data_IF_146350490689
#
_entry.id   IF_146350490689
#
_cell.length_a   1.000
_cell.length_b   1.000
_cell.length_c   1.000
_cell.angle_alpha   90.00
_cell.angle_beta   90.00
_cell.angle_gamma   90.00
#
_symmetry.space_group_name_H-M   'P 1'
#
loop_
_entity.id
_entity.type
_entity.pdbx_description
1 polymer ?
#
# COMPACT_ATOMS: atom_id res chain seq x y z
N UNK A 1 -11.70 -11.27 -7.13
CA UNK A 1 -10.46 -10.98 -6.72
C UNK A 1 -9.85 -12.05 -5.97
N UNK A 2 -10.69 -13.11 -5.52
CA UNK A 2 -10.51 -14.24 -4.99
C UNK A 2 -9.52 -15.24 -5.26
N UNK A 3 -9.39 -15.52 -7.00
CA UNK A 3 -7.88 -15.97 -7.06
C UNK A 3 -6.95 -15.39 -7.76
N UNK A 4 -6.87 -13.95 -7.51
CA UNK A 4 -5.72 -13.23 -7.21
C UNK A 4 -5.24 -13.15 -5.61
N UNK A 5 -6.14 -12.69 -4.95
CA UNK A 5 -5.82 -12.64 -3.31
C UNK A 5 -4.94 -13.33 -2.83
N UNK A 6 -4.21 -14.62 -3.21
CA UNK A 6 -2.69 -15.05 -2.50
C UNK A 6 -1.48 -14.47 -3.55
N UNK A 7 -1.78 -14.20 -4.31
CA UNK A 7 -0.64 -13.76 -4.85
C UNK A 7 -0.34 -12.15 -3.86
N UNK A 8 -1.65 -11.19 -4.38
CA UNK A 8 -1.61 -10.38 -3.79
C UNK A 8 -0.54 -9.94 -2.18
N UNK A 9 -1.10 -11.05 -1.54
CA UNK A 9 -1.60 -11.23 -0.41
C UNK A 9 0.69 -11.72 -0.18
N UNK A 10 1.11 -12.22 -0.93
CA UNK A 10 2.81 -12.38 -0.96
C UNK A 10 3.58 -11.26 -1.25
N UNK A 11 2.64 -10.63 -2.00
CA UNK A 11 2.90 -8.81 -2.56
C UNK A 11 3.34 -7.91 -1.54
N UNK A 12 2.49 -8.01 -0.83
CA UNK A 12 2.26 -7.37 0.43
C UNK A 12 3.35 -7.43 1.70
N UNK A 13 3.51 -9.41 1.62
CA UNK A 13 4.09 -9.61 2.72
C UNK A 13 6.02 -9.19 1.84
N UNK A 14 6.17 -9.47 0.74
CA UNK A 14 7.32 -8.72 0.55
C UNK A 14 7.56 -7.34 0.47
N UNK A 15 6.70 -6.37 0.95
CA UNK A 15 6.64 -5.28 1.04
C UNK A 15 7.13 -5.05 2.99
N UNK A 16 6.31 -6.04 3.39
CA UNK A 16 6.37 -5.90 4.25
C UNK A 16 8.16 -6.18 5.20
N UNK A 17 8.41 -7.16 4.56
CA UNK A 17 9.50 -7.60 5.02
C UNK A 17 10.86 -6.32 4.68
N UNK A 18 10.58 -6.06 3.24
CA UNK A 18 11.81 -5.33 2.40
C UNK A 18 11.51 -4.22 2.49
N UNK A 19 10.63 -3.18 3.23
CA UNK A 19 10.38 -1.91 3.51
C UNK A 19 10.33 -1.80 5.22
N UNK A 20 8.85 -2.13 5.37
CA UNK A 20 8.52 -1.52 6.52
C UNK A 20 9.10 -2.56 7.86
N UNK A 21 9.46 -3.27 7.82
CA UNK A 21 10.15 -3.70 8.83
C UNK A 21 11.25 -3.21 9.22
N UNK A 22 12.39 -3.16 7.86
CA UNK A 22 13.92 -1.98 8.22
C UNK A 22 13.46 -0.95 8.70
N UNK A 23 12.65 0.06 8.35
CA UNK A 23 12.11 1.13 8.76
C UNK A 23 11.64 1.24 10.08
N UNK A 24 10.75 0.39 11.04
CA UNK A 24 10.41 0.31 11.95
C UNK A 24 11.18 0.33 12.85
N UNK A 25 12.37 -0.75 12.74
CA UNK A 25 13.70 -1.23 13.48
C UNK A 25 14.65 0.31 13.31
N UNK A 26 14.82 0.98 12.58
CA UNK A 26 15.75 2.08 11.98
C UNK A 26 14.75 3.22 13.08
N UNK A 27 13.46 3.22 13.03
CA UNK A 27 12.96 3.96 14.08
C UNK A 27 12.90 3.94 15.12
N UNK A 28 13.07 2.60 15.66
CA UNK A 28 13.00 2.35 17.22
C UNK A 28 15.12 2.33 17.49
N UNK A 29 15.93 2.86 16.89
CA UNK A 29 17.25 3.01 17.29
C UNK A 29 17.16 1.63 17.58
N UNK A 30 18.21 1.79 19.27
CA UNK A 30 18.77 0.25 19.47
C UNK A 30 18.00 -0.54 19.89
N UNK A 31 17.09 -0.32 20.34
CA UNK A 31 16.04 -1.51 20.57
C UNK A 31 15.37 -1.80 19.43
N UNK A 32 15.43 -1.47 18.18
CA UNK A 32 15.02 -2.15 16.85
C UNK A 32 15.69 -3.86 16.76
N UNK A 33 16.91 -4.04 17.05
CA UNK A 33 17.58 -5.35 16.77
C UNK A 33 16.62 -6.33 17.37
N UNK A 34 15.94 -5.93 18.66
CA UNK A 34 14.65 -7.23 18.99
C UNK A 34 13.68 -7.03 18.57
N UNK A 35 13.25 -6.43 17.04
CA UNK A 35 12.15 -6.65 16.51
C UNK A 35 12.22 -7.33 15.15
N UNK A 36 11.53 -7.81 15.03
CA UNK A 36 11.21 -8.70 13.91
C UNK A 36 9.63 -9.32 13.43
N UNK A 37 9.12 -9.14 12.24
CA UNK A 37 8.11 -9.83 11.77
C UNK A 37 8.17 -11.37 11.49
N UNK A 38 7.60 -12.31 11.72
CA UNK A 38 7.61 -13.85 11.73
C UNK A 38 6.83 -13.80 10.39
N UNK A 39 7.14 -13.76 8.94
CA UNK A 39 6.59 -13.57 7.86
C UNK A 39 6.08 -14.93 7.39
N UNK A 40 6.77 -15.69 8.27
CA UNK A 40 6.93 -17.55 7.56
C UNK A 40 5.41 -17.71 8.20
N UNK A 41 4.50 -16.90 9.23
CA UNK A 41 3.37 -17.51 9.68
C UNK A 41 2.61 -16.72 9.96
N UNK A 42 2.94 -15.92 8.29
CA UNK A 42 1.98 -14.71 8.25
C UNK A 42 0.73 -15.10 7.22
N UNK A 43 -0.51 -14.42 7.38
CA UNK A 43 -1.68 -14.68 6.19
C UNK A 43 -2.19 -13.35 6.68
N UNK A 44 -3.27 -12.42 5.09
CA UNK A 44 -3.70 -11.55 5.22
C UNK A 44 -5.37 -12.35 5.60
N UNK A 45 -5.63 -13.33 5.86
CA UNK A 45 -6.60 -13.96 5.72
C UNK A 45 -7.28 -14.54 4.38
N UNK A 46 -8.45 -14.87 4.06
CA UNK A 46 -8.81 -15.47 2.82
C UNK A 46 -9.74 -14.44 2.31
N UNK A 47 -10.19 -13.22 3.06
CA UNK A 47 -11.38 -12.60 2.57
C UNK A 47 -10.51 -11.30 2.18
N UNK A 48 -10.93 -11.12 0.28
CA UNK A 48 -9.78 -10.04 -0.40
C UNK A 48 -10.61 -8.98 0.02
N UNK A 49 -9.83 -7.76 -0.25
CA UNK A 49 -10.26 -6.26 -0.28
C UNK A 49 -11.49 -6.43 -1.21
N UNK A 50 -12.83 -5.03 -0.81
CA UNK A 50 -13.46 -5.02 -1.36
C UNK A 50 -13.62 -3.52 -2.68
N UNK A 51 -14.29 -3.38 -3.57
CA UNK A 51 -14.21 -1.71 -3.98
C UNK A 51 -15.20 -1.29 -4.27
N UNK A 52 -15.97 -0.44 -3.40
CA UNK A 52 -17.39 -0.13 -3.95
C UNK A 52 -17.08 1.77 -4.33
N UNK A 53 -18.29 2.32 -5.01
CA UNK A 53 -18.22 3.32 -5.30
C UNK A 53 -17.70 3.16 -6.26
N UNK A 54 -17.28 2.49 -7.67
CA UNK A 54 -16.65 2.85 -8.58
C UNK A 54 -16.58 3.26 -9.88
N UNK A 55 -16.05 4.47 -10.27
CA UNK A 55 -16.58 5.67 -11.14
C UNK A 55 -15.23 5.10 -12.06
N UNK A 56 -15.75 5.46 -13.72
CA UNK A 56 -14.36 5.22 -14.52
C UNK A 56 -14.84 6.44 -15.66
N UNK A 57 -13.68 7.05 -16.06
CA UNK A 57 -13.20 7.65 -16.89
C UNK A 57 -12.15 8.19 -17.40
N UNK A 58 -12.15 8.45 -18.75
CA UNK A 58 -10.69 8.81 -19.65
C UNK A 58 -10.05 10.32 -19.06
N UNK A 59 -8.84 10.00 -19.14
CA UNK A 59 -8.20 10.62 -18.92
C UNK A 59 -6.88 11.28 -19.57
N UNK A 60 -7.04 12.48 -20.03
CA UNK A 60 -5.65 12.89 -20.98
C UNK A 60 -4.19 13.54 -20.28
N UNK A 61 -3.39 12.88 -20.30
CA UNK A 61 -1.83 12.87 -19.82
C UNK A 61 -0.77 13.85 -20.91
N UNK A 62 -0.54 15.35 -20.34
CA UNK A 62 0.34 15.69 -21.24
C UNK A 62 1.90 15.21 -20.80
N UNK A 63 2.58 14.68 -22.18
CA UNK A 63 3.90 14.22 -21.87
C UNK A 63 4.46 15.36 -22.59
N UNK A 64 6.11 15.05 -22.93
CA UNK A 64 7.09 15.90 -23.64
C UNK A 64 6.56 15.91 -25.22
N UNK A 65 6.78 14.64 -25.77
CA UNK A 65 6.23 14.28 -26.89
C UNK A 65 4.93 14.16 -27.51
N UNK A 66 4.36 14.47 -26.89
CA UNK A 66 2.46 14.07 -26.90
C UNK A 66 1.30 13.92 -25.85
N UNK A 67 0.44 13.64 -25.76
CA UNK A 67 -0.76 13.06 -25.18
C UNK A 67 -0.89 11.73 -24.68
N UNK A 68 -0.95 11.60 -23.79
CA UNK A 68 -1.65 9.93 -23.17
C UNK A 68 -2.38 9.44 -23.18
N UNK A 69 -3.76 8.58 -23.40
CA UNK A 69 -5.03 8.60 -23.10
C UNK A 69 -4.94 7.86 -22.07
N UNK A 70 -5.09 8.14 -20.64
CA UNK A 70 -5.78 7.03 -19.80
C UNK A 70 -6.71 6.35 -19.28
N UNK A 71 -6.92 5.55 -18.77
CA UNK A 71 -8.41 4.88 -17.91
C UNK A 71 -8.18 4.63 -17.16
N UNK A 72 -9.01 5.91 -16.22
CA UNK A 72 -8.80 6.32 -14.62
C UNK A 72 -9.84 5.20 -14.01
N UNK A 73 -9.49 4.79 -13.04
CA UNK A 73 -10.64 3.87 -12.13
C UNK A 73 -10.62 4.53 -10.95
N UNK A 74 -12.18 4.99 -9.91
CA UNK A 74 -11.68 5.61 -8.57
C UNK A 74 -12.52 4.55 -8.06
N UNK A 75 -12.31 4.58 -7.05
CA UNK A 75 -13.43 3.34 -5.90
C UNK A 75 -12.73 3.52 -4.38
N UNK A 76 -14.10 3.21 -3.49
CA UNK A 76 -13.91 2.80 -2.25
C UNK A 76 -12.73 1.74 -2.08
N UNK A 77 -11.93 1.71 -1.74
CA UNK A 77 -10.90 0.23 -1.02
C UNK A 77 -11.70 0.29 0.62
N UNK A 78 -12.09 -1.02 0.91
CA UNK A 78 -12.12 -1.68 1.97
C UNK A 78 -11.90 -3.17 2.38
N UNK A 79 -11.16 -2.98 3.60
CA UNK A 79 -10.58 -4.24 3.71
C UNK A 79 -10.55 -4.48 5.54
N UNK A 80 -11.08 -5.93 5.85
CA UNK A 80 -10.34 -6.07 6.65
C UNK A 80 -10.44 -7.70 6.76
N UNK A 81 -9.17 -7.61 7.32
CA UNK A 81 -8.47 -9.16 7.06
C UNK A 81 -8.40 -9.71 8.55
N UNK A 82 -8.51 -10.90 8.76
CA UNK A 82 -8.17 -11.34 10.12
C UNK A 82 -6.60 -11.78 9.80
N UNK A 83 -5.58 -10.95 10.09
CA UNK A 83 -4.03 -11.09 10.09
C UNK A 83 -3.55 -12.27 11.07
N UNK A 84 -2.63 -12.78 10.95
CA UNK A 84 -1.55 -13.03 11.90
C UNK A 84 -0.66 -13.03 11.63
N UNK A 85 -0.37 -11.47 12.19
CA UNK A 85 1.41 -11.48 12.02
C UNK A 85 1.95 -10.97 13.70
N UNK A 86 2.62 -11.70 13.40
CA UNK A 86 3.69 -12.15 15.08
C UNK A 86 5.01 -11.13 14.71
N UNK A 87 5.11 -10.33 15.72
CA UNK A 87 5.86 -9.32 16.17
C UNK A 87 6.71 -10.20 18.04
N UNK A 88 7.75 -10.40 17.07
CA UNK A 88 8.77 -10.78 18.30
C UNK A 88 9.93 -8.81 19.05
N UNK A 89 9.74 -8.51 20.04
CA UNK A 89 10.34 -7.40 20.68
C UNK A 89 11.37 -8.01 22.24
N UNK A 90 12.28 -8.75 22.08
CA UNK A 90 13.20 -9.12 22.82
C UNK A 90 12.31 -10.28 23.86
N UNK A 91 12.26 -10.88 24.65
CA UNK A 91 11.08 -11.65 25.16
C UNK A 91 9.32 -11.59 24.64
N UNK A 92 9.38 -10.43 24.45
CA UNK A 92 8.00 -9.84 24.13
C UNK A 92 7.01 -10.37 22.63
N UNK A 93 6.10 -11.47 22.88
CA UNK A 93 5.77 -12.21 21.07
C UNK A 93 4.38 -11.45 21.22
N UNK A 94 3.99 -10.24 20.42
CA UNK A 94 2.65 -9.75 20.14
C UNK A 94 2.69 -10.34 18.59
N UNK A 95 0.96 -10.21 18.59
CA UNK A 95 0.74 -10.84 17.30
C UNK A 95 -0.48 -9.66 17.11
N UNK A 96 -0.53 -9.47 15.44
CA UNK A 96 -1.73 -8.65 15.36
C UNK A 96 -2.78 -9.54 14.73
N UNK A 97 -3.94 -9.32 15.36
CA UNK A 97 -5.11 -10.23 14.93
C UNK A 97 -6.37 -9.88 13.76
N UNK A 98 -5.93 -8.31 13.58
CA UNK A 98 -7.08 -8.07 12.59
C UNK A 98 -6.61 -6.06 12.08
N UNK A 99 -6.20 -6.38 10.76
CA UNK A 99 -5.85 -5.23 9.88
C UNK A 99 -7.75 -4.50 9.46
N UNK A 100 -7.61 -3.35 9.31
CA UNK A 100 -9.01 -2.73 8.20
C UNK A 100 -7.94 -1.78 7.86
N UNK A 101 -8.23 -1.54 6.51
CA UNK A 101 -7.78 -0.86 5.18
C UNK A 101 -9.27 -0.28 4.83
N UNK A 102 -9.38 1.31 5.07
CA UNK A 102 -9.99 2.05 3.79
C UNK A 102 -9.61 2.84 3.55
N UNK A 103 -9.98 3.64 2.27
CA UNK A 103 -10.03 4.92 1.42
C UNK A 103 -9.90 5.15 0.40
N UNK A 104 -10.29 6.34 0.13
CA UNK A 104 -10.34 6.24 -1.89
C UNK A 104 -8.91 6.10 -2.51
N UNK A 105 -9.18 5.26 -3.43
CA UNK A 105 -8.11 4.60 -4.29
C UNK A 105 -8.16 5.01 -5.80
N UNK A 106 -7.56 5.11 -5.98
CA UNK A 106 -7.17 5.09 -8.03
C UNK A 106 -6.04 4.56 -7.97
N UNK A 107 -7.00 3.64 -9.43
CA UNK A 107 -5.93 2.77 -10.22
C UNK A 107 -6.30 3.91 -11.94
N UNK A 108 -4.95 3.60 -12.46
CA UNK A 108 -5.06 4.81 -13.51
C UNK A 108 -4.33 4.03 -14.35
N UNK A 109 -4.32 3.43 -15.90
CA UNK A 109 -4.11 2.15 -17.10
C UNK A 109 -3.55 3.49 -17.43
N UNK A 110 -2.04 3.63 -17.59
CA UNK A 110 -1.20 4.78 -18.45
C UNK A 110 -1.20 4.40 -19.79
N UNK A 111 -1.49 5.26 -20.63
CA UNK A 111 -0.83 4.91 -22.32
C UNK A 111 -1.40 4.43 -22.78
N UNK A 112 -2.91 4.03 -23.18
CA UNK A 112 -3.18 3.14 -24.01
C UNK A 112 -2.78 2.79 -25.57
N UNK A 113 -2.27 1.56 -25.96
CA UNK A 113 -1.92 1.70 -27.04
C UNK A 113 -2.39 0.54 -27.81
N UNK A 114 -2.46 0.52 -29.74
CA UNK A 114 -3.40 -0.46 -30.15
C UNK A 114 -2.88 -1.81 -30.14
N UNK A 115 -1.70 -2.04 -29.45
CA UNK A 115 -1.37 -3.99 -29.24
C UNK A 115 -1.17 -3.80 -27.83
N UNK A 116 -1.28 -5.66 -27.39
CA UNK A 116 -0.69 -5.97 -26.25
C UNK A 116 0.40 -5.03 -25.55
N UNK A 117 0.61 -5.11 -24.57
CA UNK A 117 -0.73 -5.42 -23.69
C UNK A 117 -1.62 -3.96 -23.54
N UNK A 118 -1.79 -3.18 -24.43
CA UNK A 118 -2.60 -2.03 -24.65
C UNK A 118 -2.87 -1.13 -23.70
N UNK A 119 -1.87 -1.00 -22.81
CA UNK A 119 -1.34 -0.23 -21.89
C UNK A 119 0.35 0.19 -21.64
N UNK A 120 0.63 1.21 -21.49
CA UNK A 120 1.88 1.57 -21.19
C UNK A 120 2.39 1.19 -19.65
N UNK A 121 1.73 1.23 -18.65
CA UNK A 121 1.48 1.17 -17.94
C UNK A 121 0.64 1.30 -16.56
N UNK A 122 0.66 0.62 -15.47
CA UNK A 122 -0.44 1.08 -14.31
C UNK A 122 -0.17 1.86 -13.08
N UNK A 123 -0.55 2.24 -12.79
CA UNK A 123 -0.27 2.95 -11.69
C UNK A 123 -1.42 3.30 -10.64
N UNK A 124 -1.25 3.00 -8.88
CA UNK A 124 -2.25 3.39 -8.44
C UNK A 124 -1.90 4.34 -7.09
N UNK A 125 -2.64 4.53 -6.64
CA UNK A 125 -2.78 5.97 -5.49
C UNK A 125 -3.48 5.73 -4.75
N UNK A 126 -3.94 6.31 -3.11
CA UNK A 126 -4.75 7.00 -2.81
C UNK A 126 -4.76 8.60 -2.59
N UNK A 127 -5.74 9.36 -2.38
CA UNK A 127 -6.14 10.50 -2.76
C UNK A 127 -5.70 11.23 -1.36
N UNK A 128 -5.81 10.50 -0.56
CA UNK A 128 -5.96 10.81 1.08
C UNK A 128 -5.36 10.12 1.52
N UNK A 129 -4.32 9.87 3.01
CA UNK A 129 -4.13 8.80 3.65
C UNK A 129 -4.74 7.66 4.02
N UNK A 130 -5.15 6.25 3.67
CA UNK A 130 -5.96 5.91 4.41
C UNK A 130 -5.80 5.45 5.78
N UNK A 131 -7.24 5.32 6.15
CA UNK A 131 -7.34 4.98 7.70
C UNK A 131 -6.96 3.46 7.80
N UNK A 132 -5.90 2.99 8.82
CA UNK A 132 -5.27 2.31 9.24
C UNK A 132 -5.75 1.37 10.39
N UNK A 133 -6.13 0.71 10.73
CA UNK A 133 -6.29 0.31 11.91
C UNK A 133 -5.79 -1.33 12.36
N UNK A 134 -5.18 -1.53 13.40
CA UNK A 134 -4.73 -2.30 14.06
C UNK A 134 -4.74 -3.09 15.19
N UNK A 135 -5.77 -4.34 15.18
CA UNK A 135 -5.80 -4.86 16.39
C UNK A 135 -4.50 -5.98 17.29
N UNK A 136 -4.69 -5.42 18.00
CA UNK A 136 -3.39 -6.28 18.95
C UNK A 136 -3.75 -7.35 19.61
N UNK A 137 -3.29 -8.93 19.71
CA UNK A 137 -3.48 -9.76 20.51
C UNK A 137 -2.64 -9.89 21.80
N UNK A 138 -3.02 -9.89 23.54
CA UNK A 138 -2.33 -9.74 24.26
C UNK A 138 -3.04 -10.36 25.55
N UNK A 139 -2.67 -11.02 26.29
CA UNK A 139 -3.37 -10.77 28.24
C UNK A 139 -3.63 -9.29 28.65
N UNK A 140 -4.40 -8.74 29.10
CA UNK A 140 -4.32 -7.47 29.46
C UNK A 140 -3.34 -6.97 30.78
N UNK A 141 -2.43 -8.17 30.87
CA UNK A 141 -1.59 -7.48 31.50
C UNK A 141 -0.20 -7.01 30.83
N UNK A 142 -0.28 -7.38 29.76
CA UNK A 142 0.95 -7.15 28.72
C UNK A 142 0.18 -5.90 27.88
N UNK A 143 -0.91 -5.72 28.07
CA UNK A 143 -1.37 -4.70 26.78
C UNK A 143 -0.79 -3.06 27.15
N UNK A 144 -0.54 -2.67 28.22
CA UNK A 144 0.46 -1.46 28.21
C UNK A 144 1.48 -1.32 28.27
N UNK A 145 2.39 -2.73 28.15
CA UNK A 145 3.80 -2.32 27.14
C UNK A 145 3.67 -2.33 25.91
N UNK A 146 2.42 -3.33 25.19
CA UNK A 146 2.33 -2.98 24.35
C UNK A 146 1.77 -1.88 23.03
N UNK A 147 1.52 -0.66 23.78
CA UNK A 147 0.87 0.75 23.65
C UNK A 147 2.17 1.29 23.03
N UNK A 148 3.65 1.55 23.30
CA UNK A 148 4.38 2.32 22.61
C UNK A 148 5.03 2.13 21.19
N UNK A 149 4.84 -0.04 21.20
CA UNK A 149 5.96 -0.88 20.10
C UNK A 149 4.42 -0.03 19.11
N UNK A 150 2.90 -0.36 19.26
CA UNK A 150 1.96 -0.38 18.69
C UNK A 150 1.77 1.05 18.09
N UNK A 151 2.33 1.99 18.77
CA UNK A 151 1.82 3.56 17.82
C UNK A 151 3.08 3.60 17.17
N UNK A 152 4.33 2.80 17.66
CA UNK A 152 5.72 3.30 16.50
C UNK A 152 5.43 2.19 15.20
N UNK A 153 4.42 1.19 15.11
CA UNK A 153 4.17 0.46 13.85
C UNK A 153 3.23 1.01 13.49
N UNK A 154 2.27 1.86 13.76
CA UNK A 154 1.22 2.36 13.10
C UNK A 154 1.71 3.85 12.37
N UNK A 155 2.42 4.20 13.15
CA UNK A 155 3.35 5.84 12.69
C UNK A 155 4.06 5.26 11.66
N UNK A 156 5.05 3.93 11.24
CA UNK A 156 6.04 3.98 10.55
C UNK A 156 4.80 3.50 9.31
N UNK A 157 3.45 2.92 9.50
CA UNK A 157 2.83 2.22 8.07
C UNK A 157 2.23 3.65 7.81
N UNK A 158 1.67 4.34 8.52
CA UNK A 158 1.21 5.56 7.87
C UNK A 158 2.33 6.36 7.56
N UNK A 159 3.29 6.47 7.94
CA UNK A 159 4.48 6.85 6.71
C UNK A 159 4.73 6.36 5.60
N UNK A 160 5.17 5.40 5.24
CA UNK A 160 4.95 4.20 4.44
C UNK A 160 4.10 4.19 3.39
N UNK A 161 3.15 4.25 3.67
CA UNK A 161 1.33 4.48 2.67
C UNK A 161 1.80 5.78 2.16
N UNK A 162 1.77 6.68 3.41
CA UNK A 162 1.58 8.31 2.85
C UNK A 162 3.06 8.90 1.88
N UNK A 163 3.80 8.13 1.84
CA UNK A 163 5.28 8.91 1.02
C UNK A 163 5.40 7.65 -0.26
N UNK A 164 4.13 6.17 -0.30
CA UNK A 164 4.66 5.70 -1.29
C UNK A 164 3.20 5.33 -2.05
N UNK A 165 2.70 5.87 -1.58
CA UNK A 165 1.14 5.30 -2.11
C UNK A 165 -0.21 6.80 -1.98
N UNK A 166 0.43 7.69 -1.34
CA UNK A 166 -0.73 9.26 -1.44
C UNK A 166 -0.46 9.85 -2.40
N UNK A 167 -0.59 10.90 -2.74
CA UNK A 167 -0.55 11.93 -3.95
C UNK A 167 0.07 12.89 -3.37
N UNK A 168 1.22 13.57 -4.16
CA UNK A 168 1.87 13.30 -5.37
C UNK A 168 2.46 11.53 -5.48
N UNK A 169 2.99 11.14 -4.53
CA UNK A 169 3.69 10.02 -4.65
C UNK A 169 2.49 8.45 -5.09
N UNK A 170 3.39 7.94 -6.07
CA UNK A 170 2.25 7.09 -7.18
C UNK A 170 3.08 5.92 -7.25
N UNK A 171 2.08 4.51 -6.96
CA UNK A 171 2.65 3.35 -7.21
C UNK A 171 2.45 2.74 -8.77
N UNK A 172 3.95 2.91 -9.46
CA UNK A 172 3.65 2.70 -11.06
C UNK A 172 4.02 1.17 -11.39
N UNK A 173 3.66 0.74 -12.13
CA UNK A 173 4.13 -0.65 -13.07
C UNK A 173 4.18 -0.32 -14.11
N UNK A 174 5.22 -0.61 -14.90
CA UNK A 174 5.68 -0.52 -16.26
C UNK A 174 5.30 -1.89 -16.41
N UNK A 175 4.41 -1.78 -18.01
CA UNK A 175 3.59 -3.03 -18.40
C UNK A 175 4.17 -3.05 -19.39
N UNK A 176 4.35 -1.95 -20.74
CA UNK A 176 5.68 -2.44 -22.23
C UNK A 176 6.66 -2.04 -21.63
N UNK A 177 7.58 -3.05 -21.69
CA UNK A 177 9.08 -2.59 -21.29
C UNK A 177 9.93 -1.49 -22.36
N UNK A 178 8.89 -1.22 -23.34
CA UNK A 178 9.42 -0.34 -24.48
C UNK A 178 8.91 1.41 -23.98
N UNK A 179 8.35 1.70 -22.98
CA UNK A 179 7.66 2.64 -22.92
C UNK A 179 8.63 3.48 -21.31
N UNK A 180 8.31 4.64 -21.42
CA UNK A 180 8.97 5.19 -20.31
C UNK A 180 8.55 5.22 -19.17
N UNK A 181 9.30 5.00 -18.31
CA UNK A 181 8.56 4.04 -16.68
C UNK A 181 7.99 5.93 -16.35
N UNK A 182 8.88 6.70 -16.11
CA UNK A 182 8.88 8.41 -15.80
C UNK A 182 7.55 8.97 -16.44
N UNK A 183 6.81 8.37 -17.43
CA UNK A 183 5.45 8.94 -17.87
C UNK A 183 4.52 8.36 -17.08
N UNK A 184 4.71 6.84 -16.61
CA UNK A 184 3.62 6.65 -15.19
C UNK A 184 3.90 7.03 -14.05
N UNK A 185 5.19 6.82 -13.66
CA UNK A 185 5.47 7.15 -12.02
C UNK A 185 5.64 8.44 -12.14
N UNK A 186 6.00 9.51 -12.66
CA UNK A 186 5.81 10.63 -12.67
C UNK A 186 4.93 11.94 -13.62
N UNK A 187 3.80 11.70 -13.81
CA UNK A 187 2.88 12.39 -14.37
C UNK A 187 3.27 13.88 -14.04
N UNK A 188 2.95 15.21 -15.11
CA UNK A 188 2.95 16.30 -15.28
C UNK A 188 1.57 16.82 -14.15
N UNK A 189 2.18 17.55 -13.83
CA UNK A 189 1.13 18.22 -12.63
C UNK A 189 -0.06 18.76 -13.59
N UNK A 190 -1.00 18.69 -13.26
CA UNK A 190 -2.40 19.01 -13.99
C UNK A 190 -2.76 20.97 -13.74
N UNK A 191 -2.55 21.13 -13.07
CA UNK A 191 -2.44 22.55 -12.85
C UNK A 191 -1.54 22.92 -11.24
N UNK A 192 -1.69 23.86 -10.90
CA UNK A 192 -0.74 24.62 -9.87
C UNK A 192 -2.51 25.14 -9.34
N UNK A 193 -2.45 24.98 -8.01
CA UNK A 193 -3.41 25.51 -6.70
C UNK A 193 -2.95 27.01 -6.70
N UNK A 194 -3.73 28.01 -7.18
CA UNK A 194 -3.46 29.47 -6.20
C UNK A 194 -4.09 29.35 -5.64
N UNK A 195 -3.87 29.71 -4.07
CA UNK A 195 -4.35 30.15 -3.19
C UNK A 195 -4.65 32.20 -3.07
#
# INVERSE_FOLDING_TARGET
MEHSWPCISDFVFDIVGRTIEPAIKSAMGTMGNKFAFDLKACTLGSKPARFTTIETHRAVQIVADGKLDNIVIKGKLEWEGNVRIMTRFGSLLIGVKRVKVSGDLVTECVGMMPRPPFFQGARVFFVNPPRVELEFRGRLARVLEVRPIKKQVMKELERQISTRFVVPNLFGIQLDPQSEIFRIVRPRPKGILQH
#
